data_IF_358372147604
#
_entry.id   IF_358372147604
#
_cell.length_a   1.000
_cell.length_b   1.000
_cell.length_c   1.000
_cell.angle_alpha   90.00
_cell.angle_beta   90.00
_cell.angle_gamma   90.00
#
_symmetry.space_group_name_H-M   'P 1'
#
loop_
_entity.id
_entity.type
_entity.pdbx_description
1 polymer ?
#
# COMPACT_ATOMS: atom_id res chain seq x y z
N UNK A 1 -15.06 29.62 -7.95
CA UNK A 1 -15.68 30.14 -7.48
C UNK A 1 -17.08 28.78 -7.65
N UNK A 2 -16.59 28.24 -6.49
CA UNK A 2 -17.84 27.08 -6.37
C UNK A 2 -17.63 25.91 -5.16
N UNK A 3 -18.27 26.03 -3.97
CA UNK A 3 -17.94 25.39 -3.14
C UNK A 3 -18.31 24.14 -3.44
N UNK A 4 -17.59 23.32 -3.70
CA UNK A 4 -18.33 21.60 -3.60
C UNK A 4 -18.06 20.83 -2.84
N UNK A 5 -19.34 21.29 -1.51
CA UNK A 5 -19.19 20.89 -0.24
C UNK A 5 -20.36 19.49 -0.69
N UNK A 6 -19.37 18.66 -0.55
CA UNK A 6 -19.63 16.91 -0.56
C UNK A 6 -20.79 16.81 0.41
N UNK A 7 -22.16 16.47 0.19
CA UNK A 7 -23.04 16.54 1.15
C UNK A 7 -23.13 14.66 1.34
N UNK A 8 -22.73 14.44 2.32
CA UNK A 8 -22.91 13.27 2.92
C UNK A 8 -24.32 12.65 3.32
N UNK A 9 -24.53 11.63 2.67
CA UNK A 9 -25.96 10.89 2.73
C UNK A 9 -26.45 10.57 4.25
N UNK A 10 -27.15 11.33 4.99
CA UNK A 10 -27.76 11.21 5.96
C UNK A 10 -28.44 9.96 6.71
N UNK A 11 -27.89 9.18 6.71
CA UNK A 11 -28.52 7.59 7.08
C UNK A 11 -28.84 7.50 8.51
N UNK A 12 -29.73 8.40 9.36
CA UNK A 12 -30.29 8.29 10.69
C UNK A 12 -29.30 7.68 11.59
N UNK A 13 -28.61 6.74 11.83
CA UNK A 13 -27.54 6.53 12.71
C UNK A 13 -26.22 7.21 12.30
N UNK A 14 -25.82 7.47 12.98
CA UNK A 14 -24.93 9.14 13.39
C UNK A 14 -22.70 8.11 13.37
N UNK A 15 -22.59 6.71 12.72
CA UNK A 15 -22.09 6.09 12.61
C UNK A 15 -21.05 5.62 11.79
N UNK A 16 -21.32 6.17 10.56
CA UNK A 16 -20.40 5.99 9.49
C UNK A 16 -19.42 6.51 9.34
N UNK A 17 -17.96 6.02 8.91
CA UNK A 17 -16.90 6.46 8.44
C UNK A 17 -16.61 7.53 7.70
N UNK A 18 -16.06 8.82 8.00
CA UNK A 18 -15.86 10.20 7.53
C UNK A 18 -14.11 10.09 7.62
N UNK A 19 -13.95 9.89 6.00
CA UNK A 19 -12.33 10.68 5.79
C UNK A 19 -12.63 11.85 6.21
N UNK A 20 -10.78 12.65 6.59
CA UNK A 20 -10.54 14.01 6.35
C UNK A 20 -9.45 14.15 5.63
N UNK A 21 -9.14 12.97 4.47
CA UNK A 21 -8.13 12.94 3.90
C UNK A 21 -9.07 12.36 2.28
N UNK A 22 -7.79 12.37 1.06
CA UNK A 22 -8.31 11.94 0.05
C UNK A 22 -7.06 11.03 -0.47
N UNK A 23 -5.78 11.52 -0.01
CA UNK A 23 -4.70 10.42 -0.53
C UNK A 23 -3.26 11.08 0.92
N UNK A 24 -2.27 10.48 0.37
CA UNK A 24 -0.96 10.42 1.31
C UNK A 24 -0.74 11.87 1.98
N UNK A 25 -0.80 12.96 1.02
CA UNK A 25 -0.35 14.39 1.30
C UNK A 25 -1.24 14.70 2.57
N UNK A 26 -2.57 14.87 2.07
CA UNK A 26 -3.41 14.88 3.51
C UNK A 26 -3.30 14.65 4.59
N UNK A 27 -3.58 13.22 4.51
CA UNK A 27 -3.05 12.35 5.27
C UNK A 27 -1.79 12.95 6.70
N UNK A 28 -1.09 13.27 5.74
CA UNK A 28 0.12 13.68 6.42
C UNK A 28 -0.22 15.17 7.17
N UNK A 29 -0.77 15.68 6.57
CA UNK A 29 -1.32 17.37 6.80
C UNK A 29 -2.17 16.50 8.43
N UNK A 30 -3.21 15.87 8.21
CA UNK A 30 -4.19 15.67 9.66
C UNK A 30 -3.25 15.09 10.47
N UNK A 31 -2.09 14.78 10.35
CA UNK A 31 -1.62 14.06 11.40
C UNK A 31 -0.84 14.74 11.88
N UNK A 32 -0.04 15.77 11.15
CA UNK A 32 0.68 16.89 11.80
C UNK A 32 -0.69 17.54 12.37
N UNK A 33 -1.61 18.09 12.27
CA UNK A 33 -2.45 18.42 13.13
C UNK A 33 -2.86 17.64 14.54
N UNK A 34 -2.72 16.27 14.40
CA UNK A 34 -2.93 15.42 15.70
C UNK A 34 -1.50 15.90 16.79
N UNK A 35 -0.39 16.38 16.03
CA UNK A 35 0.93 16.36 16.55
C UNK A 35 1.38 15.09 16.59
N UNK A 36 0.73 14.03 15.58
CA UNK A 36 1.48 12.78 15.69
C UNK A 36 2.70 12.36 14.66
N UNK A 37 3.21 13.79 13.82
CA UNK A 37 3.87 13.40 13.06
C UNK A 37 5.22 13.89 13.08
N UNK A 38 6.19 12.97 12.77
CA UNK A 38 7.82 14.27 12.96
C UNK A 38 8.13 13.78 11.35
N UNK A 39 9.43 14.65 11.34
CA UNK A 39 10.03 14.46 10.16
C UNK A 39 11.70 14.21 10.40
N UNK A 40 12.00 13.47 9.73
CA UNK A 40 13.62 13.10 10.27
C UNK A 40 14.48 13.29 9.06
N UNK A 41 15.65 14.36 8.97
CA UNK A 41 16.24 14.22 7.61
C UNK A 41 17.90 13.68 7.63
N UNK A 42 18.33 13.45 6.73
CA UNK A 42 19.57 12.57 6.61
C UNK A 42 19.48 11.13 6.91
N UNK A 43 18.65 10.37 7.46
CA UNK A 43 19.00 8.83 7.67
C UNK A 43 18.90 8.21 6.90
N UNK A 44 20.10 7.48 6.75
CA UNK A 44 19.77 6.10 5.83
C UNK A 44 18.93 5.16 5.36
N UNK A 45 18.84 4.86 4.69
CA UNK A 45 18.02 3.90 3.89
C UNK A 45 18.80 2.09 4.19
N UNK A 46 20.18 2.45 4.64
CA UNK A 46 20.85 0.79 4.96
C UNK A 46 21.21 0.70 6.17
N UNK A 47 20.60 1.48 6.99
CA UNK A 47 20.38 1.17 9.00
C UNK A 47 19.12 2.00 9.53
N UNK A 48 19.48 3.35 9.08
CA UNK A 48 18.48 4.15 10.10
C UNK A 48 17.24 3.75 9.60
N UNK A 49 16.98 4.37 8.82
CA UNK A 49 15.00 3.81 8.53
C UNK A 49 14.69 2.45 8.53
N UNK A 50 15.80 1.43 9.00
CA UNK A 50 15.06 0.27 8.94
C UNK A 50 14.83 -0.18 11.00
N UNK A 51 15.87 0.76 11.52
CA UNK A 51 16.18 0.55 13.01
C UNK A 51 14.67 1.31 13.25
N UNK A 52 14.57 2.57 12.92
CA UNK A 52 13.55 3.42 13.66
C UNK A 52 12.40 2.79 13.17
N UNK A 53 12.16 2.00 12.21
CA UNK A 53 10.89 1.42 11.87
C UNK A 53 10.71 0.48 13.48
N UNK A 54 12.00 -0.35 13.47
CA UNK A 54 11.58 -1.42 14.62
C UNK A 54 11.49 -0.56 15.86
N UNK A 55 11.76 0.36 16.34
CA UNK A 55 11.59 0.79 17.78
C UNK A 55 10.40 1.63 17.27
N UNK A 56 9.45 2.40 16.18
CA UNK A 56 8.38 3.47 16.36
C UNK A 56 7.28 2.03 16.65
N UNK A 57 7.17 1.28 15.47
CA UNK A 57 6.32 0.20 15.22
C UNK A 57 5.86 -0.41 16.57
N UNK A 58 6.83 -0.92 17.62
CA UNK A 58 6.49 -1.46 19.13
C UNK A 58 5.52 -0.55 19.85
N UNK A 59 5.91 1.02 20.07
CA UNK A 59 5.09 1.91 20.83
C UNK A 59 3.51 2.42 20.18
N UNK A 60 2.55 1.87 20.75
CA UNK A 60 1.47 2.60 20.69
C UNK A 60 1.42 4.06 20.54
N UNK A 61 2.10 4.58 21.32
CA UNK A 61 1.98 6.05 21.17
C UNK A 61 3.30 6.79 20.49
N UNK A 62 3.97 5.95 19.76
CA UNK A 62 4.94 6.79 18.81
C UNK A 62 4.33 7.68 17.87
N UNK A 63 4.78 8.87 17.30
CA UNK A 63 4.82 9.10 16.30
C UNK A 63 4.76 8.47 15.06
N UNK A 64 4.13 8.63 13.83
CA UNK A 64 4.34 8.67 12.45
C UNK A 64 6.01 9.39 11.88
N UNK A 65 6.44 9.27 11.04
CA UNK A 65 8.07 9.48 10.72
C UNK A 65 7.70 9.69 9.33
N UNK A 66 8.22 11.07 8.50
CA UNK A 66 8.69 11.24 6.78
C UNK A 66 10.22 11.37 7.56
N UNK A 67 10.78 10.22 6.40
CA UNK A 67 11.83 10.68 6.29
C UNK A 67 12.26 11.27 4.92
N UNK A 68 13.19 12.59 4.74
CA UNK A 68 13.39 13.66 3.91
C UNK A 68 15.08 13.27 3.57
N UNK A 69 15.42 13.81 3.29
CA UNK A 69 16.78 14.12 2.57
C UNK A 69 17.78 12.74 2.88
N UNK A 70 17.24 11.61 2.35
CA UNK A 70 17.46 10.30 2.67
C UNK A 70 18.82 10.26 1.19
N UNK A 71 20.20 9.96 2.19
CA UNK A 71 21.53 9.84 1.31
C UNK A 71 21.22 8.69 0.50
N UNK A 72 21.78 9.49 -1.00
CA UNK A 72 21.40 8.88 -2.33
C UNK A 72 20.59 8.77 -3.13
N UNK A 73 19.29 9.17 -2.58
CA UNK A 73 18.52 9.59 -2.76
C UNK A 73 18.07 11.31 -3.82
N UNK A 74 17.00 11.20 -4.98
CA UNK A 74 16.74 12.71 -5.40
C UNK A 74 16.31 13.68 -3.48
N UNK A 75 16.75 15.27 -3.67
CA UNK A 75 15.36 16.02 -2.89
C UNK A 75 14.40 15.85 -2.69
N UNK A 76 13.49 15.52 -2.14
CA UNK A 76 12.11 15.57 -1.73
C UNK A 76 11.67 13.68 -1.98
N UNK A 77 12.43 13.04 -2.36
CA UNK A 77 12.06 11.72 -2.57
C UNK A 77 11.80 11.29 -0.69
N UNK A 78 10.86 10.69 -0.65
CA UNK A 78 10.55 10.83 1.01
C UNK A 78 9.87 9.64 1.37
N UNK A 79 10.17 8.91 2.74
CA UNK A 79 9.41 7.38 3.21
C UNK A 79 8.62 7.97 4.39
N UNK A 80 7.07 7.75 4.72
CA UNK A 80 6.69 7.70 5.44
C UNK A 80 6.26 6.18 6.61
N UNK A 81 6.81 6.11 7.47
CA UNK A 81 6.21 5.12 8.09
C UNK A 81 5.36 5.23 9.58
N UNK A 82 4.99 3.75 10.23
CA UNK A 82 4.02 3.91 11.64
C UNK A 82 2.57 4.47 11.47
N UNK A 83 2.35 4.65 10.06
CA UNK A 83 0.77 5.56 9.92
C UNK A 83 -0.11 5.24 10.65
N UNK A 84 -0.10 3.50 11.16
CA UNK A 84 -1.11 3.17 11.56
C UNK A 84 -1.24 2.16 12.96
N UNK A 85 -0.60 3.56 14.10
CA UNK A 85 -0.97 3.72 15.48
C UNK A 85 -1.24 4.38 16.04
N UNK A 86 -1.51 4.90 17.61
CA UNK A 86 -2.26 5.73 18.04
C UNK A 86 -3.42 6.25 17.88
N UNK A 87 -3.91 7.70 17.48
CA UNK A 87 -4.90 8.20 16.85
C UNK A 87 -5.21 8.21 15.61
N UNK A 88 -3.60 7.90 14.85
CA UNK A 88 -4.15 7.76 13.58
C UNK A 88 -5.04 6.41 12.82
N UNK A 89 -4.78 5.03 13.89
CA UNK A 89 -5.75 3.98 13.54
C UNK A 89 -7.50 4.45 13.25
N UNK A 90 -7.68 5.46 13.66
CA UNK A 90 -9.04 6.05 14.00
C UNK A 90 -8.54 6.74 12.57
N UNK A 91 -8.04 8.18 12.63
CA UNK A 91 -8.04 8.94 11.78
C UNK A 91 -7.82 7.94 10.14
N UNK A 92 -7.21 7.41 9.97
CA UNK A 92 -7.07 6.48 8.83
C UNK A 92 -7.95 5.66 8.31
N UNK A 93 -9.10 5.34 9.24
CA UNK A 93 -10.03 4.64 8.69
C UNK A 93 -11.66 5.55 8.69
N UNK A 94 -11.70 6.73 8.97
CA UNK A 94 -12.56 7.61 8.97
C UNK A 94 -13.49 7.72 10.18
N UNK A 95 -12.89 7.27 11.47
CA UNK A 95 -13.77 7.35 13.08
C UNK A 95 -12.96 8.28 13.94
N UNK A 96 -13.74 8.94 14.98
CA UNK A 96 -12.95 9.82 15.81
C UNK A 96 -11.96 9.26 16.62
N UNK A 97 -10.72 10.72 16.85
CA UNK A 97 -9.24 9.87 16.93
C UNK A 97 -9.56 10.01 18.29
N UNK A 98 -10.14 9.91 19.45
CA UNK A 98 -10.53 9.87 20.64
C UNK A 98 -10.97 8.36 20.96
N UNK A 99 -11.22 7.27 19.96
CA UNK A 99 -11.91 6.40 20.05
C UNK A 99 -10.97 5.27 20.59
N UNK A 100 -11.29 4.52 21.89
CA UNK A 100 -10.70 3.37 21.51
C UNK A 100 -10.82 2.10 20.67
N UNK A 101 -9.73 0.98 21.10
CA UNK A 101 -9.46 -0.19 20.26
C UNK A 101 -11.60 -0.75 20.08
N UNK A 102 -12.29 -0.82 20.95
CA UNK A 102 -12.84 -1.57 21.19
C UNK A 102 -14.21 -0.35 20.31
N UNK A 103 -14.09 0.75 20.52
CA UNK A 103 -15.07 1.61 19.81
C UNK A 103 -14.65 1.44 18.22
N UNK A 104 -13.61 1.69 17.90
CA UNK A 104 -12.90 1.34 16.26
C UNK A 104 -13.20 0.29 16.05
N UNK A 105 -13.67 -0.81 16.80
CA UNK A 105 -13.68 -2.53 15.99
C UNK A 105 -15.48 -2.44 15.74
N UNK A 106 -16.27 -1.78 17.04
CA UNK A 106 -17.47 -1.64 16.58
C UNK A 106 -17.76 -1.18 15.46
N UNK A 107 -17.30 0.33 15.39
CA UNK A 107 -17.53 1.11 14.09
C UNK A 107 -16.83 0.36 12.75
N UNK A 108 -15.96 0.15 12.70
CA UNK A 108 -15.94 -0.32 11.20
C UNK A 108 -16.42 -1.60 11.22
N UNK A 109 -17.25 -2.58 12.14
CA UNK A 109 -18.12 -3.58 12.23
C UNK A 109 -19.28 -3.22 11.32
N UNK A 110 -19.93 -2.07 12.01
CA UNK A 110 -21.22 -0.91 11.50
C UNK A 110 -21.02 -0.40 10.22
N UNK A 111 -19.76 0.15 10.12
CA UNK A 111 -19.81 0.82 8.61
C UNK A 111 -19.36 -0.74 7.67
N UNK A 112 -18.63 -1.96 7.70
CA UNK A 112 -18.53 -2.50 6.74
C UNK A 112 -19.67 -3.19 6.30
N UNK A 113 -21.09 -3.35 7.01
CA UNK A 113 -22.14 -4.44 6.55
C UNK A 113 -22.52 -3.62 6.41
N UNK A 114 -22.50 -1.93 6.28
CA UNK A 114 -23.56 -1.22 5.42
C UNK A 114 -22.66 -0.33 3.88
N UNK A 115 -21.83 -0.97 3.87
CA UNK A 115 -20.80 -0.58 2.61
C UNK A 115 -21.52 -1.15 1.54
N UNK A 116 -21.46 -0.68 0.36
CA UNK A 116 -22.01 -1.57 -1.24
C UNK A 116 -21.06 -0.72 -1.95
N UNK A 117 -20.28 -1.39 -2.67
CA UNK A 117 -19.42 -1.39 -2.94
C UNK A 117 -19.96 -0.52 -4.47
N UNK A 118 -19.00 0.40 -5.05
CA UNK A 118 -18.88 1.60 -5.68
C UNK A 118 -17.69 1.61 -6.97
N UNK A 119 -17.82 1.40 -7.95
CA UNK A 119 -17.05 0.93 -9.00
C UNK A 119 -15.92 2.10 -9.14
N UNK A 120 -14.94 1.68 -9.57
CA UNK A 120 -13.69 2.92 -9.37
C UNK A 120 -14.30 3.57 -10.86
N UNK A 121 -13.90 4.40 -11.37
CA UNK A 121 -13.85 5.18 -12.19
C UNK A 121 -12.64 5.22 -13.47
N UNK A 122 -12.36 5.63 -14.33
CA UNK A 122 -11.36 6.14 -15.46
C UNK A 122 -11.23 7.07 -15.75
N UNK A 123 -10.18 7.86 -15.37
CA UNK A 123 -9.97 9.44 -15.70
C UNK A 123 -8.52 9.51 -17.07
N UNK A 124 -8.55 10.22 -17.58
CA UNK A 124 -7.75 10.87 -18.41
C UNK A 124 -6.26 10.98 -17.78
N UNK A 125 -6.40 11.66 -16.58
CA UNK A 125 -5.06 12.39 -16.34
C UNK A 125 -5.36 12.28 -14.81
N UNK A 126 -3.87 12.51 -14.25
CA UNK A 126 -3.93 12.74 -12.82
C UNK A 126 -2.29 13.29 -12.09
N UNK A 127 -2.63 13.22 -10.77
CA UNK A 127 -1.08 13.95 -10.24
C UNK A 127 0.29 12.94 -10.37
N UNK A 128 -0.29 11.69 -10.79
CA UNK A 128 0.81 10.86 -10.85
C UNK A 128 1.29 10.86 -12.13
N UNK A 129 0.96 11.73 -13.46
CA UNK A 129 1.87 11.50 -14.58
C UNK A 129 2.62 12.87 -14.13
N UNK A 130 3.17 13.52 -12.92
CA UNK A 130 3.68 14.59 -13.21
C UNK A 130 5.43 14.38 -13.64
N UNK A 131 5.29 13.22 -13.68
CA UNK A 131 6.73 12.71 -13.60
C UNK A 131 6.43 11.12 -14.56
N UNK A 132 7.17 10.68 -15.52
CA UNK A 132 7.43 9.72 -16.18
C UNK A 132 8.51 8.81 -16.30
N UNK A 133 8.86 7.99 -15.77
CA UNK A 133 10.26 7.32 -16.71
C UNK A 133 10.27 6.05 -17.14
N UNK A 134 10.84 6.64 -18.46
CA UNK A 134 10.42 4.82 -19.39
C UNK A 134 12.02 4.64 -20.38
N UNK A 135 11.66 3.84 -20.88
CA UNK A 135 13.32 3.43 -21.41
C UNK A 135 14.18 3.53 -20.69
N UNK A 136 15.53 4.09 -21.10
CA UNK A 136 16.90 4.44 -19.92
C UNK A 136 16.65 5.54 -19.17
N UNK A 137 15.64 5.96 -19.38
CA UNK A 137 15.64 6.75 -17.83
C UNK A 137 15.05 6.03 -16.49
N UNK A 138 14.27 4.87 -16.57
CA UNK A 138 13.92 3.80 -15.39
C UNK A 138 14.94 3.80 -14.40
N UNK A 139 14.97 3.93 -13.12
CA UNK A 139 15.68 3.47 -12.34
C UNK A 139 15.21 3.49 -10.97
N UNK A 140 14.57 2.59 -10.43
CA UNK A 140 13.83 2.25 -9.33
C UNK A 140 14.81 2.61 -8.01
N UNK A 141 16.21 2.26 -7.79
CA UNK A 141 17.10 2.86 -7.37
C UNK A 141 16.70 3.55 -6.29
N UNK A 142 16.63 5.17 -7.12
CA UNK A 142 16.32 6.66 -6.64
C UNK A 142 15.42 6.79 -5.68
N UNK A 143 14.15 5.53 -5.45
CA UNK A 143 13.30 5.83 -4.43
C UNK A 143 14.13 5.32 -3.73
N UNK A 144 13.53 6.08 -2.09
CA UNK A 144 14.32 5.72 -0.91
C UNK A 144 13.84 4.53 -0.12
N UNK A 145 14.63 3.16 -0.49
CA UNK A 145 14.04 1.78 -0.26
C UNK A 145 14.62 1.38 0.72
N UNK A 146 14.50 1.08 1.65
CA UNK A 146 14.92 0.66 3.20
C UNK A 146 15.90 -1.16 3.13
N UNK A 147 16.94 -1.41 3.44
CA UNK A 147 16.95 -2.42 4.30
C UNK A 147 16.43 -2.30 5.42
N UNK A 148 15.27 -3.43 5.56
CA UNK A 148 14.35 -3.27 6.63
C UNK A 148 15.34 -4.08 8.10
N UNK A 149 15.73 -4.80 7.57
CA UNK A 149 16.39 -5.75 9.18
C UNK A 149 17.76 -5.86 8.40
N UNK A 150 18.65 -6.37 9.81
CA UNK A 150 20.20 -6.56 9.50
C UNK A 150 20.66 -7.72 8.42
N UNK A 151 20.24 -8.58 7.96
CA UNK A 151 20.16 -9.54 7.18
C UNK A 151 19.67 -9.53 5.86
N UNK A 152 18.38 -8.45 5.82
CA UNK A 152 17.65 -8.49 3.81
C UNK A 152 18.66 -8.49 3.24
N UNK A 153 18.38 -9.57 2.37
CA UNK A 153 18.72 -9.48 0.73
C UNK A 153 19.65 -8.66 -0.03
N UNK A 154 18.43 -7.44 0.31
CA UNK A 154 18.62 -6.22 -0.25
C UNK A 154 17.55 -5.35 -0.08
N UNK A 155 17.59 -4.50 -0.89
CA UNK A 155 16.36 -3.24 -0.81
C UNK A 155 14.72 -3.47 -0.75
N UNK A 156 14.21 -3.46 0.18
CA UNK A 156 12.48 -3.82 -0.28
C UNK A 156 11.68 -2.23 0.02
N UNK A 157 11.43 -1.88 -1.64
CA UNK A 157 10.53 -0.94 -2.20
C UNK A 157 9.23 -1.19 -1.55
N UNK A 158 8.36 -2.58 -1.56
CA UNK A 158 7.23 -2.51 -1.41
C UNK A 158 7.08 -3.24 -0.34
N UNK A 159 6.95 -2.64 0.73
CA UNK A 159 6.50 -3.41 2.13
C UNK A 159 5.71 -2.31 2.53
N UNK A 160 5.04 -1.26 2.15
CA UNK A 160 4.04 -0.53 2.29
C UNK A 160 3.25 -0.19 0.90
N UNK A 161 2.79 -0.90 -0.01
CA UNK A 161 3.19 -0.97 -1.25
C UNK A 161 1.91 -2.33 -1.21
N UNK A 162 0.60 -2.03 -2.42
CA UNK A 162 -0.03 -2.92 -3.18
C UNK A 162 -0.27 -2.85 -4.48
N UNK A 163 -0.40 -4.12 -4.77
CA UNK A 163 0.05 -4.30 -6.53
C UNK A 163 -1.48 -4.86 -6.65
N UNK A 164 -1.49 -4.43 -8.45
CA UNK A 164 -2.59 -4.74 -9.01
C UNK A 164 -1.93 -5.99 -10.06
N UNK A 165 -3.11 -7.21 -9.97
CA UNK A 165 -3.30 -7.75 -10.83
C UNK A 165 -3.89 -8.05 -11.63
N UNK A 166 -4.02 -8.46 -13.06
CA UNK A 166 -5.52 -8.29 -13.97
C UNK A 166 -5.83 -10.16 -13.50
N UNK A 167 -6.89 -11.28 -13.30
CA UNK A 167 -7.07 -12.35 -14.06
C UNK A 167 -7.41 -12.72 -15.24
N UNK A 168 -6.57 -13.81 -16.22
CA UNK A 168 -6.65 -13.70 -17.42
C UNK A 168 -7.63 -14.23 -18.30
N UNK A 169 -8.40 -14.69 -17.42
CA UNK A 169 -9.98 -15.65 -17.91
C UNK A 169 -11.13 -14.30 -17.55
N UNK A 170 -11.43 -13.60 -16.79
CA UNK A 170 -12.40 -12.69 -16.47
C UNK A 170 -12.09 -11.37 -16.02
N UNK A 171 -11.33 -10.87 -16.60
CA UNK A 171 -10.69 -9.45 -16.37
C UNK A 171 -11.22 -9.01 -15.21
N UNK A 172 -10.92 -9.78 -13.95
CA UNK A 172 -10.95 -9.72 -12.72
C UNK A 172 -9.53 -8.82 -12.26
N UNK A 173 -9.95 -7.61 -11.70
CA UNK A 173 -8.67 -7.28 -11.27
C UNK A 173 -8.74 -6.94 -9.21
N UNK A 174 -7.60 -7.62 -9.13
CA UNK A 174 -7.33 -7.82 -7.37
C UNK A 174 -6.13 -6.74 -7.33
N UNK A 175 -6.48 -6.55 -5.95
CA UNK A 175 -5.38 -5.70 -5.07
C UNK A 175 -4.65 -6.72 -3.67
N UNK A 176 -3.02 -6.98 -3.97
CA UNK A 176 -2.69 -7.60 -2.72
C UNK A 176 -1.39 -7.05 -2.46
N UNK A 177 -1.10 -7.16 -1.24
CA UNK A 177 0.44 -6.78 -0.48
C UNK A 177 0.67 -7.78 -0.25
N UNK A 178 2.22 -7.76 -1.51
CA UNK A 178 3.37 -8.71 -2.19
C UNK A 178 4.30 -8.09 -1.89
N UNK A 179 5.14 -8.55 -0.89
CA UNK A 179 6.85 -7.90 -0.78
C UNK A 179 7.98 -7.90 -2.74
N UNK A 180 7.90 -6.11 -2.24
CA UNK A 180 8.60 -6.14 -3.60
C UNK A 180 10.63 -5.81 -3.16
N UNK A 181 11.56 -6.64 -3.86
CA UNK A 181 12.83 -6.15 -3.64
C UNK A 181 12.99 -5.72 -4.60
N UNK A 182 13.92 -4.77 -4.84
CA UNK A 182 15.28 -4.24 -5.68
C UNK A 182 15.73 -5.25 -6.25
N UNK A 183 15.78 -5.59 -7.67
CA UNK A 183 16.99 -6.08 -7.90
C UNK A 183 18.07 -5.18 -9.33
N UNK A 184 17.70 -4.06 -9.91
CA UNK A 184 18.43 -3.26 -10.62
C UNK A 184 17.68 -2.37 -10.91
N UNK A 185 18.19 -1.44 -11.55
CA UNK A 185 17.02 -0.25 -11.52
C UNK A 185 16.14 -0.53 -12.76
N UNK A 186 15.83 -1.59 -13.29
CA UNK A 186 14.37 -1.74 -14.33
C UNK A 186 14.07 -2.72 -14.06
N UNK A 187 14.63 -3.28 -12.93
CA UNK A 187 14.12 -4.95 -12.40
C UNK A 187 13.67 -5.14 -10.61
N UNK A 188 12.80 -5.72 -10.39
CA UNK A 188 12.26 -6.04 -9.01
C UNK A 188 11.96 -7.20 -8.87
N UNK A 189 12.27 -7.83 -7.77
CA UNK A 189 11.50 -9.05 -6.93
C UNK A 189 10.16 -8.81 -6.61
N UNK A 190 9.43 -10.03 -7.14
CA UNK A 190 7.99 -9.97 -7.12
C UNK A 190 7.39 -11.47 -6.25
N UNK A 191 7.52 -11.34 -5.09
CA UNK A 191 7.15 -12.56 -4.43
C UNK A 191 5.64 -12.56 -3.99
N UNK A 192 5.27 -13.53 -4.44
CA UNK A 192 3.62 -13.78 -3.88
C UNK A 192 3.13 -15.11 -3.41
N UNK A 193 3.12 -15.39 -2.09
CA UNK A 193 2.48 -16.45 -0.92
C UNK A 193 1.61 -17.18 -1.82
N UNK A 194 1.99 -18.31 -2.13
CA UNK A 194 0.89 -20.01 -2.27
C UNK A 194 -0.45 -19.15 -1.80
N UNK A 195 -1.51 -19.41 -2.84
CA UNK A 195 -2.79 -19.01 -2.21
C UNK A 195 -3.66 -17.87 -2.29
N UNK A 196 -2.79 -17.04 -2.40
CA UNK A 196 -2.87 -15.38 -3.00
C UNK A 196 -3.56 -15.42 -4.25
N UNK A 197 -4.55 -14.28 -4.11
CA UNK A 197 -5.42 -14.02 -5.79
C UNK A 197 -4.47 -13.30 -6.90
N UNK A 198 -3.12 -12.80 -6.12
CA UNK A 198 -2.13 -12.49 -7.51
C UNK A 198 -1.44 -13.82 -7.76
N UNK A 199 -1.04 -14.38 -6.85
CA UNK A 199 -0.31 -16.00 -7.20
C UNK A 199 -1.41 -16.90 -8.16
N UNK A 200 -2.43 -16.98 -8.17
CA UNK A 200 -3.35 -17.31 -9.06
C UNK A 200 -3.31 -17.01 -10.39
N UNK A 201 -3.35 -15.62 -10.59
CA UNK A 201 -3.42 -14.76 -11.93
C UNK A 201 -2.47 -15.23 -12.48
N UNK A 202 -0.88 -14.86 -12.10
CA UNK A 202 0.32 -15.47 -12.28
C UNK A 202 0.33 -16.94 -12.98
N UNK A 203 -0.36 -17.90 -12.07
CA UNK A 203 0.08 -19.35 -12.29
C UNK A 203 -0.46 -19.61 -13.82
N UNK A 204 -1.77 -18.99 -13.81
CA UNK A 204 -2.56 -18.71 -14.92
C UNK A 204 -1.98 -18.65 -15.98
N UNK A 205 -1.18 -17.51 -16.03
CA UNK A 205 -0.18 -16.75 -17.19
C UNK A 205 0.75 -17.44 -17.50
N UNK A 206 1.44 -18.00 -16.42
CA UNK A 206 2.26 -18.90 -16.95
C UNK A 206 1.79 -20.55 -17.10
N UNK A 207 0.92 -20.84 -17.11
CA UNK A 207 0.50 -21.77 -17.73
C UNK A 207 0.13 -21.50 -19.34
N UNK A 208 -0.41 -20.75 -19.62
CA UNK A 208 -0.46 -20.03 -21.04
C UNK A 208 0.88 -19.60 -21.67
N UNK A 209 1.74 -19.30 -21.20
CA UNK A 209 3.38 -19.14 -21.68
C UNK A 209 3.25 -17.81 -21.96
N UNK A 210 2.65 -16.93 -21.07
CA UNK A 210 1.88 -15.25 -21.19
C UNK A 210 2.46 -14.53 -20.04
N UNK A 211 3.11 -13.72 -20.45
CA UNK A 211 3.90 -12.35 -19.43
C UNK A 211 2.87 -11.45 -18.69
N UNK A 212 2.48 -11.79 -17.13
CA UNK A 212 1.66 -11.46 -16.72
C UNK A 212 1.72 -9.72 -16.14
N UNK A 213 0.57 -8.89 -16.51
CA UNK A 213 1.11 -7.30 -16.50
C UNK A 213 0.45 -7.32 -14.93
N UNK A 214 1.32 -6.57 -14.14
CA UNK A 214 1.23 -6.00 -12.98
C UNK A 214 1.20 -4.55 -12.64
N UNK A 215 0.75 -3.56 -11.57
CA UNK A 215 1.37 -2.36 -11.52
C UNK A 215 1.42 -2.45 -9.65
N UNK A 216 2.47 -1.66 -9.23
CA UNK A 216 3.18 -1.99 -7.74
C UNK A 216 3.32 -0.55 -7.88
N UNK A 217 2.27 -0.03 -6.88
CA UNK A 217 1.49 1.34 -6.15
C UNK A 217 2.28 1.40 -4.89
N UNK A 218 3.42 2.76 -4.73
CA UNK A 218 4.32 2.91 -3.53
C UNK A 218 3.56 4.20 -3.17
N UNK A 219 2.44 4.27 -2.06
CA UNK A 219 2.06 5.63 -1.60
C UNK A 219 0.83 6.00 -2.28
N UNK A 220 0.48 6.95 -1.70
CA UNK A 220 -0.88 7.15 -1.94
C UNK A 220 -2.23 7.18 -0.89
N UNK A 221 -3.54 6.52 -1.06
CA UNK A 221 -4.38 6.42 0.06
C UNK A 221 -4.04 5.40 0.80
N UNK A 222 -3.59 5.88 2.37
CA UNK A 222 -3.11 4.97 2.68
C UNK A 222 -4.48 4.09 3.51
N UNK A 223 -5.62 3.71 3.28
CA UNK A 223 -6.42 2.86 3.24
C UNK A 223 -6.44 2.15 2.32
N UNK A 224 -6.31 2.58 1.02
CA UNK A 224 -6.23 1.70 -0.27
C UNK A 224 -4.82 0.44 0.08
N UNK A 225 -4.13 0.73 0.63
CA UNK A 225 -3.01 -0.19 1.26
C UNK A 225 -3.75 -0.83 2.33
N UNK A 226 -4.37 -0.71 3.08
CA UNK A 226 -5.02 -1.38 4.29
C UNK A 226 -6.28 -2.45 3.33
N UNK A 227 -7.01 -2.06 2.34
CA UNK A 227 -7.51 -2.16 1.81
C UNK A 227 -7.06 -3.95 0.95
N UNK A 228 -5.87 -3.51 0.15
CA UNK A 228 -4.92 -4.53 -0.43
C UNK A 228 -4.66 -5.64 0.60
N UNK A 229 -4.74 -5.53 2.19
CA UNK A 229 -4.39 -6.26 3.11
C UNK A 229 -5.63 -7.38 3.30
N UNK A 230 -6.61 -6.83 2.81
CA UNK A 230 -8.04 -7.36 3.25
C UNK A 230 -8.16 -8.58 2.61
N UNK A 231 -8.56 -9.69 2.56
CA UNK A 231 -9.16 -10.75 2.11
C UNK A 231 -10.16 -10.69 1.50
N UNK A 232 -10.82 -10.14 0.43
CA UNK A 232 -12.50 -10.61 -0.36
C UNK A 232 -12.34 -11.60 -1.03
N UNK A 233 -13.49 -12.13 -1.39
CA UNK A 233 -13.73 -13.15 -1.93
C UNK A 233 -13.18 -13.04 -3.22
N UNK A 234 -12.92 -14.10 -4.47
CA UNK A 234 -12.58 -14.46 -6.07
C UNK A 234 -13.99 -13.55 -6.58
N UNK A 235 -13.02 -12.29 -7.53
CA UNK A 235 -14.19 -11.77 -8.32
C UNK A 235 -14.13 -10.31 -7.61
N UNK A 236 -14.04 -9.90 -6.54
CA UNK A 236 -14.45 -8.60 -5.95
C UNK A 236 -13.30 -7.72 -5.82
N UNK A 237 -13.40 -6.54 -6.20
CA UNK A 237 -12.33 -5.84 -6.64
C UNK A 237 -12.26 -4.68 -5.04
N UNK A 238 -10.98 -4.51 -5.14
CA UNK A 238 -10.76 -4.10 -3.75
C UNK A 238 -10.93 -2.20 -4.15
N UNK A 239 -10.49 -1.74 -4.92
CA UNK A 239 -10.70 -0.36 -5.50
C UNK A 239 -12.81 -0.34 -5.46
N UNK A 240 -13.47 -1.19 -5.96
CA UNK A 240 -14.83 -0.89 -5.87
C UNK A 240 -15.72 -1.11 -4.19
N UNK A 241 -14.53 -2.22 -2.92
CA UNK A 241 -15.06 -1.93 -2.22
C UNK A 241 -14.44 -0.49 -1.28
N UNK A 242 -13.62 -0.07 -1.91
CA UNK A 242 -12.85 1.16 -1.07
C UNK A 242 -13.31 2.40 -1.57
N UNK A 243 -14.11 2.45 -2.80
CA UNK A 243 -15.12 3.37 -3.24
C UNK A 243 -16.20 3.46 -2.14
N UNK A 244 -17.00 1.88 -2.22
CA UNK A 244 -18.08 2.32 -1.42
C UNK A 244 -17.64 2.48 0.00
N UNK A 245 -16.72 2.09 0.73
CA UNK A 245 -15.99 2.93 1.95
C UNK A 245 -16.15 4.19 2.11
N UNK A 246 -15.23 5.11 1.40
CA UNK A 246 -15.46 6.39 1.27
C UNK A 246 -16.66 6.88 0.96
N UNK A 247 -17.40 5.87 0.36
CA UNK A 247 -18.84 7.01 -0.49
C UNK A 247 -19.06 7.68 -1.60
N UNK A 248 -17.61 7.23 -2.19
CA UNK A 248 -17.60 8.15 -3.89
C UNK A 248 -16.78 6.96 -4.83
N UNK A 249 -16.28 7.21 -5.91
CA UNK A 249 -15.62 6.41 -6.47
C UNK A 249 -14.23 6.80 -6.73
N UNK A 250 -13.20 5.75 -6.45
CA UNK A 250 -12.04 6.14 -6.55
C UNK A 250 -11.74 6.25 -8.34
N UNK A 251 -10.97 7.47 -8.50
CA UNK A 251 -10.46 8.22 -9.78
C UNK A 251 -9.32 7.17 -10.11
N UNK A 252 -9.27 6.83 -10.91
CA UNK A 252 -7.79 5.81 -11.65
C UNK A 252 -7.47 6.35 -12.53
N UNK A 253 -6.16 6.25 -13.39
CA UNK A 253 -5.46 5.85 -14.62
C UNK A 253 -5.35 4.65 -15.18
N UNK A 254 -5.28 4.52 -16.33
CA UNK A 254 -4.66 3.52 -16.90
C UNK A 254 -2.91 3.30 -17.39
N UNK A 255 -2.31 2.62 -16.95
CA UNK A 255 -0.98 2.45 -17.44
C UNK A 255 -0.54 2.49 -18.81
N UNK A 256 -0.15 3.12 -19.04
CA UNK A 256 -0.04 2.70 -20.59
C UNK A 256 1.07 1.46 -21.10
N UNK A 257 1.35 0.63 -20.60
CA UNK A 257 1.93 -0.42 -21.31
C UNK A 257 0.97 -1.92 -20.56
N UNK A 258 0.23 -1.79 -19.57
CA UNK A 258 -0.32 -3.19 -19.08
C UNK A 258 -2.00 -2.11 -19.29
N UNK A 259 -2.44 -1.14 -19.36
CA UNK A 259 -3.50 -1.24 -19.31
C UNK A 259 -4.20 -1.37 -17.57
N UNK A 260 -3.53 -1.85 -17.05
CA UNK A 260 -3.81 -2.00 -15.28
C UNK A 260 -4.41 -0.44 -14.97
N UNK A 261 -5.58 -0.29 -13.82
CA UNK A 261 -6.12 0.80 -13.23
C UNK A 261 -5.25 1.17 -12.14
N UNK A 262 -4.27 2.20 -11.95
CA UNK A 262 -4.21 2.89 -10.41
C UNK A 262 -4.61 4.35 -10.21
N UNK A 263 -4.41 4.64 -8.66
CA UNK A 263 -5.54 5.91 -8.66
C UNK A 263 -4.61 7.09 -9.15
N UNK A 264 -5.39 7.89 -9.45
CA UNK A 264 -4.62 8.76 -9.90
C UNK A 264 -4.44 10.03 -9.24
N UNK A 265 -4.41 10.20 -8.18
CA UNK A 265 -3.20 10.93 -7.14
C UNK A 265 -2.64 10.15 -5.99
N UNK A 266 -2.11 8.46 -7.07
CA UNK A 266 -0.77 7.77 -6.34
C UNK A 266 0.82 8.63 -6.23
N UNK A 267 1.20 8.34 -5.09
CA UNK A 267 2.86 8.62 -5.03
C UNK A 267 3.90 8.57 -6.14
N UNK A 268 3.74 6.58 -6.14
CA UNK A 268 4.46 6.54 -7.29
C UNK A 268 3.66 5.11 -7.72
N UNK A 269 4.04 4.71 -9.11
CA UNK A 269 3.92 3.48 -9.59
C UNK A 269 4.69 3.06 -10.39
N UNK A 270 4.84 2.06 -10.24
CA UNK A 270 5.82 0.93 -11.26
C UNK A 270 4.83 0.11 -11.74
N UNK A 271 5.34 0.20 -13.28
CA UNK A 271 4.67 -0.89 -14.14
C UNK A 271 5.21 -1.67 -14.35
N UNK A 272 4.75 -3.30 -14.96
CA UNK A 272 5.39 -3.43 -15.44
C UNK A 272 4.99 -5.22 -16.04
N UNK A 273 5.63 -6.30 -16.47
CA UNK A 273 5.51 -7.61 -16.74
C UNK A 273 6.44 -8.34 -16.05
N UNK A 274 5.61 -9.64 -15.52
CA UNK A 274 6.09 -10.45 -14.72
C UNK A 274 6.53 -11.66 -16.08
N UNK A 275 7.20 -12.10 -16.70
CA UNK A 275 7.75 -12.92 -17.79
C UNK A 275 7.64 -14.35 -17.22
N UNK A 276 7.26 -15.62 -18.31
CA UNK A 276 7.50 -16.46 -17.49
C UNK A 276 8.68 -17.09 -17.53
N UNK A 277 9.21 -18.10 -15.91
CA UNK A 277 10.49 -18.52 -16.23
C UNK A 277 11.77 -17.72 -15.58
N UNK A 278 11.40 -16.40 -15.83
CA UNK A 278 12.43 -15.11 -15.38
C UNK A 278 12.20 -15.40 -13.41
N UNK A 279 13.54 -15.63 -13.40
CA UNK A 279 13.26 -15.54 -11.89
C UNK A 279 14.94 -15.39 -11.20
N UNK A 280 15.66 -14.64 -10.19
CA UNK A 280 16.15 -14.03 -9.76
C UNK A 280 16.35 -14.21 -8.07
N UNK A 281 17.31 -14.18 -7.28
CA UNK A 281 17.63 -14.73 -6.18
C UNK A 281 16.82 -14.04 -5.26
N UNK A 282 16.22 -14.05 -4.08
CA UNK A 282 15.14 -12.98 -3.69
C UNK A 282 15.63 -13.69 -2.04
N UNK A 283 15.70 -12.69 -0.97
CA UNK A 283 15.71 -12.89 0.36
C UNK A 283 17.13 -13.21 1.01
N UNK A 284 17.31 -13.48 2.19
CA UNK A 284 16.30 -13.36 3.07
C UNK A 284 15.49 -12.16 3.42
N UNK A 285 14.36 -12.07 4.27
CA UNK A 285 13.73 -11.25 4.33
C UNK A 285 12.98 -11.54 5.68
N UNK A 286 13.38 -10.38 6.75
CA UNK A 286 12.83 -10.45 7.88
C UNK A 286 11.47 -10.50 8.27
N UNK A 287 10.44 -11.77 8.95
CA UNK A 287 8.86 -11.84 9.07
C UNK A 287 8.41 -11.75 9.93
N UNK A 288 7.01 -11.13 10.27
CA UNK A 288 5.91 -10.94 11.59
C UNK A 288 6.50 -11.81 12.30
N UNK A 289 7.18 -12.95 12.42
CA UNK A 289 7.64 -13.72 13.45
C UNK A 289 8.59 -13.47 14.25
N UNK A 290 9.28 -12.48 13.78
CA UNK A 290 10.79 -11.86 14.16
C UNK A 290 11.88 -12.73 14.04
N UNK A 291 11.40 -13.56 12.87
CA UNK A 291 12.66 -14.91 12.35
C UNK A 291 12.88 -14.36 10.85
N UNK A 292 13.86 -14.79 9.83
CA UNK A 292 13.85 -14.70 8.95
C UNK A 292 13.34 -16.29 8.37
N UNK A 293 11.91 -16.60 8.20
CA UNK A 293 11.41 -17.65 7.83
C UNK A 293 12.17 -18.36 6.28
N UNK A 294 12.68 -18.00 5.77
CA UNK A 294 13.26 -18.40 4.39
C UNK A 294 14.58 -17.73 4.08
N UNK A 295 14.97 -18.97 3.54
CA UNK A 295 16.39 -18.72 2.89
C UNK A 295 16.18 -17.93 1.57
N UNK A 296 17.76 -17.70 0.76
CA UNK A 296 17.57 -16.79 -0.72
C UNK A 296 17.32 -18.08 -1.27
N UNK A 297 16.23 -17.38 -2.26
CA UNK A 297 15.33 -18.57 -3.04
C UNK A 297 15.33 -17.82 -4.08
N UNK A 298 15.19 -19.00 -5.86
CA UNK A 298 14.56 -17.85 -7.24
C UNK A 298 13.21 -17.62 -6.74
N UNK A 299 13.10 -16.22 -6.93
CA UNK A 299 11.42 -15.72 -7.21
C UNK A 299 11.37 -15.03 -8.34
N UNK A 300 10.27 -15.09 -8.77
CA UNK A 300 9.61 -14.15 -10.18
C UNK A 300 9.89 -12.68 -10.18
N UNK A 301 10.62 -12.46 -11.97
CA UNK A 301 10.63 -10.86 -11.57
C UNK A 301 10.22 -9.92 -12.34
N UNK A 302 9.76 -8.88 -11.93
CA UNK A 302 9.06 -7.99 -12.88
C UNK A 302 9.91 -7.29 -13.45
N UNK A 303 9.79 -7.08 -14.61
CA UNK A 303 10.81 -6.52 -15.51
C UNK A 303 10.28 -4.82 -15.68
N UNK A 304 10.18 -3.70 -15.31
CA UNK A 304 9.82 -2.60 -14.99
C UNK A 304 9.77 -2.20 -16.70
N UNK A 305 8.23 -1.22 -16.98
CA UNK A 305 8.44 -0.78 -18.28
C UNK A 305 8.21 0.70 -18.23
N UNK A 306 7.57 0.92 -17.45
CA UNK A 306 7.29 2.48 -16.60
C UNK A 306 6.96 2.27 -15.37
N UNK A 307 7.98 3.72 -14.77
CA UNK A 307 7.77 4.54 -13.15
C UNK A 307 6.74 6.03 -12.65
N UNK A 308 5.70 6.07 -12.91
CA UNK A 308 5.15 6.85 -12.76
C UNK A 308 5.29 7.65 -11.86
N UNK A 309 5.87 9.00 -11.09
CA UNK A 309 5.50 9.53 -9.86
C UNK A 309 5.03 11.07 -9.44
N UNK A 310 4.69 11.09 -8.46
CA UNK A 310 4.53 12.93 -8.56
C UNK A 310 5.45 13.63 -8.11
N UNK A 311 5.59 14.93 -8.13
CA UNK A 311 6.69 15.57 -7.71
C UNK A 311 6.92 15.71 -5.94
N UNK A 312 8.24 15.47 -5.89
CA UNK A 312 8.43 15.19 -4.34
C UNK A 312 7.92 14.39 -3.60
N UNK A 313 7.82 12.97 -4.22
CA UNK A 313 6.60 11.88 -4.08
C UNK A 313 6.94 11.33 -2.31
N UNK A 314 6.06 10.75 -1.70
CA UNK A 314 5.85 9.85 0.20
C UNK A 314 5.70 8.44 -0.81
N UNK A 315 7.09 7.47 -0.34
CA UNK A 315 6.30 6.47 -0.22
C UNK A 315 5.85 5.93 0.71
N UNK A 316 5.04 4.78 0.90
CA UNK A 316 4.71 4.09 2.31
C UNK A 316 5.55 2.88 2.59
N UNK A 317 5.83 3.24 3.43
CA UNK A 317 7.12 1.50 4.40
C UNK A 317 5.98 1.05 5.59
N UNK A 318 5.74 -0.06 5.66
CA UNK A 318 5.30 -1.02 6.40
C UNK A 318 5.66 -1.99 6.50
N UNK A 319 7.04 -2.41 6.58
CA UNK A 319 8.05 -3.57 7.06
C UNK A 319 7.09 -4.70 8.25
N UNK A 320 7.19 -6.05 8.04
CA UNK A 320 6.76 -6.83 8.28
C UNK A 320 7.16 -6.98 10.12
N UNK A 321 6.86 -6.69 11.37
CA UNK A 321 7.82 -6.93 12.24
C UNK A 321 7.66 -7.91 13.28
N UNK A 322 7.67 -8.06 14.36
CA UNK A 322 7.59 -9.14 15.26
C UNK A 322 6.27 -8.18 15.68
N UNK A 323 4.67 -8.24 16.37
CA UNK A 323 4.09 -7.78 16.74
C UNK A 323 4.54 -7.18 18.30
N UNK A 324 3.79 -6.56 18.91
CA UNK A 324 3.24 -5.29 18.20
C UNK A 324 3.39 -4.76 16.72
N UNK A 325 2.96 -4.68 15.51
CA UNK A 325 2.99 -3.35 14.58
C UNK A 325 2.15 -3.14 13.98
N UNK A 326 2.23 -2.59 12.99
CA UNK A 326 0.97 -1.72 12.35
C UNK A 326 0.38 -2.78 11.54
N UNK A 327 0.33 -3.62 11.09
CA UNK A 327 -0.55 -4.84 10.51
C UNK A 327 -1.09 -5.60 11.61
N UNK A 328 -0.50 -5.73 12.31
CA UNK A 328 -1.34 -6.51 13.41
C UNK A 328 -2.09 -5.74 14.45
N UNK A 329 -1.64 -4.62 14.39
CA UNK A 329 -2.95 -3.74 14.92
C UNK A 329 -3.94 -3.74 14.11
N UNK A 330 -3.99 -3.51 12.68
CA UNK A 330 -5.13 -3.56 11.83
C UNK A 330 -5.73 -4.60 11.51
N UNK A 331 -4.83 -6.06 11.79
CA UNK A 331 -5.54 -7.05 11.61
C UNK A 331 -5.99 -7.51 13.34
N UNK A 332 -6.12 -7.03 14.10
CA UNK A 332 -6.64 -6.73 15.34
C UNK A 332 -8.32 -6.22 15.15
N UNK A 333 -8.20 -4.72 14.30
CA UNK A 333 -9.53 -4.20 14.36
C UNK A 333 -10.45 -5.04 12.90
N UNK A 334 -9.93 -5.19 12.52
CA UNK A 334 -10.86 -5.95 11.01
C UNK A 334 -10.99 -7.40 11.30
N UNK A 335 -10.18 -8.16 12.03
CA UNK A 335 -10.75 -9.72 12.28
C UNK A 335 -11.74 -9.80 13.28
N UNK A 336 -11.58 -8.64 14.51
CA UNK A 336 -12.19 -8.53 15.34
C UNK A 336 -13.81 -8.06 15.27
N UNK A 337 -13.57 -7.52 14.05
CA UNK A 337 -14.90 -6.79 13.31
C UNK A 337 -15.65 -7.93 12.36
N UNK A 338 -14.94 -8.78 12.04
CA UNK A 338 -15.12 -9.90 11.32
C UNK A 338 -15.51 -11.01 12.38
N UNK A 339 -14.98 -11.18 13.13
CA UNK A 339 -15.66 -12.21 14.26
C UNK A 339 -16.92 -12.06 14.96
N UNK A 340 -17.02 -10.64 15.29
CA UNK A 340 -18.24 -10.07 15.79
C UNK A 340 -19.70 -10.28 14.56
N UNK A 341 -19.43 -10.17 13.21
CA UNK A 341 -20.48 -10.97 12.27
C UNK A 341 -20.84 -12.34 12.17
N UNK A 342 -19.81 -13.13 12.63
CA UNK A 342 -20.21 -14.36 12.46
C UNK A 342 -20.42 -14.88 13.60
N UNK A 343 -20.32 -14.31 14.87
CA UNK A 343 -20.53 -15.25 15.93
C UNK A 343 -21.70 -14.40 16.58
N UNK A 344 -22.26 -13.96 16.28
CA UNK A 344 -23.58 -12.54 16.39
C UNK A 344 -22.98 -11.98 17.82
#
# INVERSE_FOLDING_TARGET
MADAKTTAVDTGSNVGARMAYEDMREWIIEAEKLGELRVVKGASWEEDIGLAAEVVQHDEGAPCIVFDDVPGCPPGFRMLINFFAGKRKCMTMGFPTEWNKLELTDGVHKHMKAVESIPHVIVDDGPIFENIMEGDDIDVEKFPAPMWHDKDGGRYIGTGSYNVTLDPDTDWINLGTYRVMIQSKNEVGFYISPGKHGRIHRDKYEAKGERMPACIVLGGDPLAFLMGCTELPPGECEYDILGGYRGHALECVKGKHTGLPFPANAEVVIEGFIEPNHKKMEGPFGEWTGYYGSDVRPEPILTITAIYHRNDPVILGCPPLRPPDELARYRAVTRSAALKENIG
#
